data_IF_124391850502
#
_entry.id   IF_124391850502
#
_cell.length_a   1.000
_cell.length_b   1.000
_cell.length_c   1.000
_cell.angle_alpha   90.00
_cell.angle_beta   90.00
_cell.angle_gamma   90.00
#
_symmetry.space_group_name_H-M   'P 1'
#
loop_
_entity.id
_entity.type
_entity.pdbx_description
1 polymer ?
#
# COMPACT_ATOMS: atom_id res chain seq x y z
N UNK A 1 11.54 -84.00 -21.54
CA UNK A 1 12.42 -82.66 -20.76
C UNK A 1 11.76 -82.20 -19.72
N UNK A 2 12.98 -81.94 -18.91
CA UNK A 2 12.55 -81.23 -17.85
C UNK A 2 12.48 -79.98 -17.48
N UNK A 3 12.18 -79.10 -16.71
CA UNK A 3 12.03 -77.68 -16.45
C UNK A 3 11.03 -76.92 -16.39
N UNK A 4 10.63 -76.04 -16.02
CA UNK A 4 10.61 -75.65 -14.86
C UNK A 4 9.86 -74.98 -14.44
N UNK A 5 8.65 -75.42 -13.17
CA UNK A 5 7.82 -75.08 -12.07
C UNK A 5 8.66 -73.86 -11.13
N UNK A 6 7.98 -71.96 -11.83
CA UNK A 6 8.33 -71.41 -10.45
C UNK A 6 7.08 -70.81 -10.08
N UNK A 7 6.36 -71.08 -9.53
CA UNK A 7 5.41 -70.34 -8.79
C UNK A 7 6.23 -68.99 -8.25
N UNK A 8 5.79 -67.85 -8.63
CA UNK A 8 5.59 -66.49 -7.94
C UNK A 8 4.79 -66.51 -6.46
N UNK A 9 5.77 -66.84 -5.77
CA UNK A 9 5.15 -66.34 -4.45
C UNK A 9 5.33 -65.39 -4.09
N UNK A 10 3.92 -64.38 -4.05
CA UNK A 10 3.73 -62.66 -4.08
C UNK A 10 3.21 -62.91 -2.72
N UNK A 11 4.05 -63.05 -1.42
CA UNK A 11 4.16 -62.78 -0.26
C UNK A 11 3.43 -61.45 -0.23
N UNK A 12 2.06 -61.11 -0.39
CA UNK A 12 1.77 -60.06 0.06
C UNK A 12 2.12 -59.96 1.57
N UNK A 13 3.27 -58.56 2.17
CA UNK A 13 3.49 -58.18 3.05
C UNK A 13 2.46 -57.00 3.86
N UNK A 14 1.73 -58.12 4.77
CA UNK A 14 0.25 -57.41 5.11
C UNK A 14 1.20 -56.67 6.81
N UNK A 15 1.58 -55.90 5.90
CA UNK A 15 2.08 -54.86 7.11
C UNK A 15 1.36 -54.74 8.11
N UNK A 16 1.56 -54.82 9.55
CA UNK A 16 1.09 -54.82 10.60
C UNK A 16 0.12 -53.41 11.29
N UNK A 17 -0.56 -53.47 11.64
CA UNK A 17 -1.64 -51.88 11.78
C UNK A 17 -1.21 -51.45 13.48
N UNK A 18 -1.30 -50.26 13.70
CA UNK A 18 -1.10 -50.26 15.11
C UNK A 18 -2.60 -50.11 15.53
N UNK A 19 -2.92 -50.17 16.63
CA UNK A 19 -4.06 -49.74 17.38
C UNK A 19 -3.67 -48.69 18.36
N UNK A 20 -4.45 -47.34 18.77
CA UNK A 20 -4.06 -46.84 19.59
C UNK A 20 -5.80 -47.39 20.57
N UNK A 21 -5.18 -47.36 21.96
CA UNK A 21 -6.24 -47.79 22.83
C UNK A 21 -6.07 -46.38 23.99
N UNK A 22 -7.14 -46.25 24.88
CA UNK A 22 -7.18 -45.46 26.56
C UNK A 22 -6.58 -44.31 25.93
N UNK A 23 -7.02 -43.50 24.56
CA UNK A 23 -6.58 -42.32 24.80
C UNK A 23 -7.65 -41.40 25.91
N UNK A 24 -6.75 -40.44 26.69
CA UNK A 24 -7.50 -39.89 27.31
C UNK A 24 -6.74 -38.14 27.20
N UNK A 25 -7.53 -36.94 27.40
CA UNK A 25 -6.36 -36.24 27.88
C UNK A 25 -7.06 -35.30 28.78
N UNK A 26 -6.06 -34.48 30.00
CA UNK A 26 -6.30 -34.12 30.58
C UNK A 26 -5.88 -32.89 30.84
N UNK A 27 -6.97 -31.95 31.46
CA UNK A 27 -6.57 -30.58 31.50
C UNK A 27 -6.02 -30.07 32.95
N UNK A 28 -5.11 -29.32 32.99
CA UNK A 28 -4.83 -28.94 34.47
C UNK A 28 -4.73 -27.56 34.57
N UNK A 29 -5.62 -26.69 34.88
CA UNK A 29 -5.89 -25.41 35.05
C UNK A 29 -4.96 -24.96 36.47
N UNK A 30 -4.30 -24.12 36.82
CA UNK A 30 -2.80 -24.01 37.53
C UNK A 30 -3.80 -23.62 39.27
N UNK A 31 -4.91 -23.19 39.58
CA UNK A 31 -5.54 -23.40 40.35
C UNK A 31 -7.16 -23.88 40.91
N UNK A 32 -7.28 -24.83 39.15
CA UNK A 32 -8.25 -25.86 39.29
C UNK A 32 -8.41 -27.25 39.32
N UNK A 33 -9.45 -28.23 39.64
CA UNK A 33 -9.44 -29.37 39.71
C UNK A 33 -8.77 -30.22 37.93
N UNK A 34 -8.08 -31.36 37.84
CA UNK A 34 -7.89 -31.80 36.52
C UNK A 34 -8.95 -32.31 35.96
N UNK A 35 -9.45 -31.86 34.80
CA UNK A 35 -10.56 -31.99 34.04
C UNK A 35 -9.64 -33.49 33.16
N UNK A 36 -10.65 -34.47 32.84
CA UNK A 36 -10.11 -35.41 32.15
C UNK A 36 -11.23 -36.34 31.34
N UNK A 37 -10.62 -36.69 30.00
CA UNK A 37 -12.25 -36.49 29.56
C UNK A 37 -11.17 -38.28 28.25
N UNK A 38 -12.07 -39.00 28.31
CA UNK A 38 -11.88 -39.89 27.04
C UNK A 38 -11.64 -39.36 25.74
N UNK A 39 -10.93 -39.64 24.94
CA UNK A 39 -10.78 -39.66 23.42
C UNK A 39 -10.66 -40.96 22.55
N UNK A 40 -11.44 -40.85 21.82
CA UNK A 40 -11.43 -41.69 20.69
C UNK A 40 -10.62 -41.63 19.31
N UNK A 41 -9.69 -41.99 18.82
CA UNK A 41 -8.45 -41.45 17.89
C UNK A 41 -9.59 -42.40 16.83
N UNK A 42 -9.60 -41.56 15.79
CA UNK A 42 -9.90 -41.73 14.05
C UNK A 42 -9.49 -41.60 13.10
N UNK A 43 -9.58 -41.84 12.18
CA UNK A 43 -8.93 -41.62 10.76
C UNK A 43 -9.90 -40.13 10.32
N UNK A 44 -10.95 -39.72 10.78
CA UNK A 44 -11.64 -38.42 10.61
C UNK A 44 -11.84 -37.74 11.76
N UNK A 45 -11.20 -36.26 10.74
CA UNK A 45 -11.81 -35.47 11.57
C UNK A 45 -12.35 -35.20 13.04
N UNK A 46 -12.06 -34.99 13.94
CA UNK A 46 -12.45 -34.77 15.40
C UNK A 46 -13.30 -33.66 15.20
N UNK A 47 -14.83 -33.26 15.60
CA UNK A 47 -15.47 -32.16 16.25
C UNK A 47 -14.81 -31.78 17.68
N UNK A 48 -13.89 -32.42 18.29
CA UNK A 48 -13.44 -31.70 19.62
C UNK A 48 -12.91 -30.72 19.69
N UNK A 49 -13.13 -29.68 20.27
CA UNK A 49 -12.20 -28.26 20.51
C UNK A 49 -11.97 -28.27 21.87
N UNK A 50 -10.56 -28.26 22.30
CA UNK A 50 -10.10 -28.44 23.86
C UNK A 50 -8.99 -26.76 23.59
N UNK A 51 -9.57 -26.15 24.78
CA UNK A 51 -8.70 -24.02 24.84
C UNK A 51 -8.20 -24.83 26.16
N UNK A 52 -7.01 -24.24 25.90
CA UNK A 52 -6.14 -23.94 27.19
C UNK A 52 -5.74 -22.42 27.07
N UNK A 53 -5.03 -22.15 28.55
CA UNK A 53 -4.96 -20.58 28.67
C UNK A 53 -3.57 -20.79 28.78
N UNK A 54 -3.01 -19.73 29.22
CA UNK A 54 -1.30 -19.35 29.22
C UNK A 54 -1.07 -20.42 30.62
N UNK A 55 -1.44 -20.60 31.49
CA UNK A 55 -0.96 -21.11 32.81
C UNK A 55 -1.59 -22.61 32.90
N UNK A 56 -2.15 -23.09 31.74
CA UNK A 56 -2.73 -23.99 31.80
C UNK A 56 -1.55 -25.76 31.22
N UNK A 57 -1.93 -26.83 31.92
CA UNK A 57 -1.05 -27.68 31.52
C UNK A 57 -2.08 -28.68 30.54
N UNK A 58 -1.80 -29.63 29.29
CA UNK A 58 -2.80 -30.52 28.50
C UNK A 58 -1.86 -31.97 28.69
N UNK A 59 -1.98 -32.63 29.48
CA UNK A 59 -1.81 -33.96 29.19
C UNK A 59 -2.19 -35.12 28.59
N UNK A 60 -1.88 -35.28 27.75
CA UNK A 60 -1.98 -37.06 26.89
C UNK A 60 -1.60 -38.17 27.03
N UNK A 61 -2.63 -38.82 27.21
CA UNK A 61 -1.97 -39.88 27.58
C UNK A 61 -2.97 -41.26 26.86
N UNK A 62 -2.27 -42.30 25.85
CA UNK A 62 -2.89 -43.57 25.39
C UNK A 62 -1.62 -44.56 25.68
N UNK A 63 -2.02 -45.87 24.71
CA UNK A 63 -1.53 -47.04 24.91
C UNK A 63 -1.42 -47.34 23.44
N UNK A 64 -0.45 -48.01 22.39
CA UNK A 64 0.15 -48.28 21.33
C UNK A 64 0.25 -49.69 21.85
N UNK A 65 -0.96 -50.29 20.86
CA UNK A 65 -0.88 -51.77 20.44
C UNK A 65 -0.63 -51.93 19.05
N UNK A 66 -0.38 -53.12 18.96
CA UNK A 66 -0.51 -54.15 17.73
C UNK A 66 -2.01 -54.26 17.46
N UNK A 67 -2.98 -54.14 16.21
CA UNK A 67 -4.23 -54.21 15.89
C UNK A 67 -4.39 -56.13 16.06
N UNK A 68 -3.71 -56.94 15.20
CA UNK A 68 -3.76 -58.07 15.54
C UNK A 68 -3.49 -58.72 16.43
N UNK A 69 -2.35 -58.88 17.34
CA UNK A 69 -1.60 -59.72 18.38
C UNK A 69 -1.93 -58.75 20.06
N UNK A 70 -2.41 -57.71 19.76
CA UNK A 70 -3.21 -56.80 21.01
C UNK A 70 -1.59 -56.41 22.21
N UNK A 71 -0.33 -56.81 21.60
CA UNK A 71 0.90 -56.59 22.29
C UNK A 71 0.96 -55.25 22.24
N UNK A 72 1.36 -54.89 22.94
CA UNK A 72 2.44 -53.46 23.41
C UNK A 72 3.37 -53.00 22.24
N UNK A 73 3.55 -52.49 21.43
CA UNK A 73 4.23 -51.92 20.59
C UNK A 73 4.93 -50.26 20.68
N UNK A 74 5.78 -50.84 20.45
CA UNK A 74 7.44 -49.37 20.93
C UNK A 74 7.46 -48.91 19.14
N UNK A 75 6.67 -47.85 18.37
CA UNK A 75 7.05 -47.07 17.21
C UNK A 75 8.14 -46.88 16.85
N UNK A 76 9.21 -46.65 16.16
CA UNK A 76 10.65 -46.09 15.66
C UNK A 76 10.14 -44.59 15.76
N UNK A 77 8.96 -44.10 14.84
CA UNK A 77 8.64 -42.91 14.47
C UNK A 77 6.90 -42.45 15.91
N UNK A 78 7.29 -41.98 16.57
CA UNK A 78 5.97 -40.79 16.87
C UNK A 78 5.98 -39.49 17.25
N UNK A 79 5.19 -38.55 16.59
CA UNK A 79 5.14 -37.53 16.35
C UNK A 79 3.86 -36.91 16.57
N UNK A 80 3.74 -35.62 17.50
CA UNK A 80 2.35 -35.19 17.67
C UNK A 80 2.62 -33.66 16.84
N UNK A 81 1.74 -33.53 15.69
CA UNK A 81 1.86 -32.83 14.72
C UNK A 81 0.62 -31.35 15.17
N UNK A 82 1.13 -30.43 15.35
CA UNK A 82 0.13 -29.20 15.51
C UNK A 82 -0.03 -28.36 13.80
N UNK A 83 -1.20 -28.55 13.26
CA UNK A 83 -1.39 -27.55 12.46
C UNK A 83 -1.76 -26.68 12.20
N UNK A 84 -1.94 -25.01 11.91
CA UNK A 84 -2.62 -23.85 11.99
C UNK A 84 -3.22 -23.81 10.44
N UNK A 85 -4.34 -24.06 10.38
CA UNK A 85 -4.76 -24.33 8.81
C UNK A 85 -4.56 -22.84 8.11
N UNK A 86 -4.42 -21.95 8.90
CA UNK A 86 -4.78 -19.91 8.52
C UNK A 86 -3.60 -19.83 7.82
N UNK A 87 -2.28 -20.13 8.49
CA UNK A 87 -1.15 -20.01 8.13
C UNK A 87 -0.65 -20.67 7.56
N UNK A 88 -0.59 -21.80 7.36
CA UNK A 88 -0.26 -22.93 6.96
C UNK A 88 1.07 -24.03 7.50
N UNK A 89 1.63 -23.42 8.86
CA UNK A 89 1.99 -23.60 9.67
C UNK A 89 2.06 -24.88 10.21
N UNK A 90 3.30 -25.63 10.62
CA UNK A 90 2.98 -26.81 11.68
C UNK A 90 4.53 -26.86 12.64
N UNK A 91 4.05 -27.44 13.64
CA UNK A 91 4.76 -27.72 14.82
C UNK A 91 5.08 -29.25 14.92
N UNK A 92 5.97 -29.72 15.29
CA UNK A 92 5.92 -31.56 15.33
C UNK A 92 6.98 -31.40 16.32
N UNK A 93 6.46 -31.98 17.51
CA UNK A 93 6.62 -32.86 18.68
C UNK A 93 7.04 -34.09 19.09
N UNK A 94 8.08 -34.89 18.71
CA UNK A 94 8.76 -35.84 19.03
C UNK A 94 8.18 -36.33 20.53
N UNK A 95 7.35 -38.01 20.48
CA UNK A 95 6.98 -37.93 21.97
C UNK A 95 7.72 -39.51 21.97
N UNK A 96 8.09 -39.49 23.44
CA UNK A 96 8.55 -40.50 24.16
C UNK A 96 7.30 -41.64 24.09
N UNK A 97 7.70 -43.22 23.64
CA UNK A 97 7.01 -44.13 23.74
C UNK A 97 7.99 -45.06 24.89
N UNK A 98 7.23 -45.79 25.94
CA UNK A 98 7.72 -47.05 26.74
C UNK A 98 7.84 -48.40 25.92
N UNK A 99 8.60 -49.31 26.49
CA UNK A 99 8.64 -50.41 26.01
C UNK A 99 7.39 -51.19 26.30
N UNK A 100 6.47 -50.62 26.90
CA UNK A 100 4.85 -50.79 27.18
C UNK A 100 4.19 -50.32 26.55
N UNK A 101 4.29 -49.35 25.12
CA UNK A 101 3.69 -49.11 24.06
C UNK A 101 2.80 -47.54 24.86
N UNK A 102 3.07 -47.39 26.31
CA UNK A 102 2.18 -46.60 26.96
C UNK A 102 3.20 -45.51 26.44
N UNK A 103 2.32 -43.61 26.26
CA UNK A 103 2.56 -42.86 26.05
C UNK A 103 2.17 -41.96 27.11
N UNK A 104 3.21 -40.77 27.08
CA UNK A 104 2.74 -39.90 28.11
C UNK A 104 3.21 -37.98 27.67
N UNK A 105 2.38 -37.54 26.95
CA UNK A 105 2.56 -36.25 26.80
C UNK A 105 2.31 -35.34 27.68
N UNK A 106 2.94 -34.12 27.95
CA UNK A 106 2.84 -32.98 28.38
C UNK A 106 3.04 -31.57 27.82
N UNK A 107 2.04 -30.92 28.35
CA UNK A 107 2.21 -29.78 27.11
C UNK A 107 1.72 -28.65 28.00
N UNK A 108 2.96 -27.49 28.70
CA UNK A 108 2.80 -26.59 29.53
C UNK A 108 2.74 -25.27 29.06
N UNK A 109 1.79 -24.89 29.07
CA UNK A 109 1.30 -23.32 28.59
C UNK A 109 2.62 -22.19 29.39
N UNK A 110 2.78 -22.66 30.82
CA UNK A 110 3.41 -21.54 31.00
C UNK A 110 5.17 -21.15 30.76
N UNK A 111 5.69 -22.54 29.58
CA UNK A 111 6.46 -22.35 29.28
C UNK A 111 6.46 -23.51 28.07
N UNK A 112 5.59 -22.88 27.01
CA UNK A 112 5.29 -23.15 25.87
C UNK A 112 6.61 -23.85 24.90
N UNK A 113 6.84 -25.47 24.58
CA UNK A 113 7.74 -25.25 23.41
C UNK A 113 7.76 -24.73 22.29
N UNK A 114 8.72 -24.74 21.78
CA UNK A 114 9.54 -23.84 20.76
C UNK A 114 9.02 -24.83 19.45
N UNK A 115 8.83 -25.90 19.46
CA UNK A 115 8.02 -26.50 18.80
C UNK A 115 6.65 -26.23 18.02
N UNK A 116 5.59 -26.02 18.89
CA UNK A 116 4.30 -25.21 18.56
C UNK A 116 5.29 -23.85 17.79
N UNK A 117 4.02 -23.63 16.64
CA UNK A 117 4.04 -23.36 15.33
C UNK A 117 3.46 -21.46 16.19
N UNK A 118 3.57 -20.73 15.42
CA UNK A 118 3.43 -19.68 16.00
C UNK A 118 1.74 -19.44 15.58
N UNK A 119 1.02 -19.00 17.13
CA UNK A 119 -0.58 -19.26 17.04
C UNK A 119 -1.03 -17.98 16.91
N UNK A 120 -2.45 -17.94 16.27
CA UNK A 120 -3.20 -17.12 16.11
C UNK A 120 -4.26 -17.14 16.39
N UNK A 121 -5.62 -16.45 16.42
CA UNK A 121 -6.44 -16.92 17.05
C UNK A 121 -7.68 -18.13 17.07
N UNK A 122 -7.19 -18.83 15.29
CA UNK A 122 -7.26 -20.53 14.93
C UNK A 122 -7.26 -21.42 15.83
N UNK A 123 -8.25 -22.32 15.69
CA UNK A 123 -7.67 -23.85 16.71
C UNK A 123 -6.68 -24.31 15.65
N UNK A 124 -5.64 -25.03 16.14
CA UNK A 124 -4.64 -25.78 16.08
C UNK A 124 -5.04 -27.12 15.66
N UNK A 125 -5.07 -28.07 14.51
CA UNK A 125 -4.99 -29.59 14.39
C UNK A 125 -3.87 -30.31 14.88
N UNK A 126 -4.25 -31.06 16.03
CA UNK A 126 -3.50 -31.77 16.52
C UNK A 126 -3.65 -33.33 16.16
N UNK A 127 -3.12 -33.69 15.19
CA UNK A 127 -2.90 -34.84 14.80
C UNK A 127 -1.56 -35.96 15.02
N UNK A 128 -1.66 -37.17 15.23
CA UNK A 128 -1.00 -38.28 15.96
C UNK A 128 -0.11 -39.09 14.69
N UNK A 129 0.81 -39.00 14.38
CA UNK A 129 1.62 -39.64 13.15
C UNK A 129 2.63 -40.78 14.04
N UNK A 130 2.36 -41.90 13.20
CA UNK A 130 2.96 -42.78 13.86
C UNK A 130 3.29 -43.93 12.99
N UNK A 131 4.90 -43.91 13.13
CA UNK A 131 5.51 -45.17 12.02
C UNK A 131 6.53 -46.05 12.32
N UNK A 132 6.69 -47.12 11.75
CA UNK A 132 7.57 -48.32 12.32
C UNK A 132 7.91 -49.37 10.73
N UNK A 133 8.95 -49.61 10.49
CA UNK A 133 9.77 -50.60 9.40
C UNK A 133 8.48 -51.56 8.69
N UNK A 134 8.00 -52.38 9.56
CA UNK A 134 7.23 -53.21 9.45
C UNK A 134 5.80 -53.04 9.81
N UNK A 135 4.97 -51.99 10.29
CA UNK A 135 4.05 -51.62 10.23
C UNK A 135 3.51 -50.57 9.25
N UNK A 136 2.03 -50.13 8.78
CA UNK A 136 1.62 -49.14 8.10
C UNK A 136 1.91 -47.99 9.16
N UNK A 137 2.44 -47.33 8.21
CA UNK A 137 2.38 -45.51 8.93
C UNK A 137 0.71 -44.90 9.28
N UNK A 138 0.66 -44.60 10.01
CA UNK A 138 -0.43 -44.27 10.43
C UNK A 138 -0.84 -42.65 11.08
N UNK A 139 -1.79 -41.95 10.39
CA UNK A 139 -2.13 -40.43 10.85
C UNK A 139 -3.64 -40.74 11.36
N UNK A 140 -3.39 -40.01 12.51
CA UNK A 140 -5.01 -40.39 13.32
C UNK A 140 -5.30 -38.62 13.90
N UNK A 141 -6.00 -38.15 13.33
CA UNK A 141 -6.61 -37.09 13.78
C UNK A 141 -7.01 -36.55 15.31
N UNK A 142 -6.89 -36.20 16.13
CA UNK A 142 -7.25 -36.40 17.54
C UNK A 142 -8.32 -35.38 18.16
N UNK A 143 -8.14 -34.14 17.81
CA UNK A 143 -8.57 -33.25 18.46
C UNK A 143 -8.29 -31.33 17.87
N UNK A 144 -9.24 -30.56 17.66
CA UNK A 144 -8.53 -28.59 17.23
C UNK A 144 -8.25 -28.36 18.34
N UNK A 145 -7.29 -27.43 18.95
CA UNK A 145 -6.61 -27.22 20.43
C UNK A 145 -6.51 -25.61 20.05
N UNK A 146 -7.04 -24.59 21.03
CA UNK A 146 -7.06 -23.61 20.76
C UNK A 146 -6.26 -23.11 22.17
N UNK A 147 -5.15 -22.32 21.53
CA UNK A 147 -3.66 -21.91 22.70
C UNK A 147 -4.13 -20.75 22.66
N UNK A 148 -3.96 -19.47 23.25
CA UNK A 148 -3.54 -17.69 23.80
C UNK A 148 -2.49 -18.01 22.13
N UNK A 149 -2.78 -16.93 21.51
CA UNK A 149 -1.73 -16.07 20.46
C UNK A 149 -0.25 -15.76 21.30
N UNK A 150 0.37 -16.30 20.12
CA UNK A 150 2.40 -16.03 20.90
C UNK A 150 2.39 -15.46 20.46
N UNK A 151 3.92 -14.96 19.99
CA UNK A 151 4.33 -13.83 19.49
C UNK A 151 4.68 -14.27 17.54
N UNK A 152 4.29 -13.62 17.02
CA UNK A 152 4.74 -14.00 15.43
C UNK A 152 5.42 -14.44 15.15
N UNK A 153 5.76 -15.48 14.07
CA UNK A 153 6.96 -15.89 13.83
C UNK A 153 8.35 -15.06 13.88
N UNK A 154 9.62 -15.30 14.33
CA UNK A 154 10.54 -14.54 13.85
C UNK A 154 10.64 -14.33 12.27
N UNK A 155 10.71 -13.36 12.00
CA UNK A 155 10.93 -12.61 10.51
C UNK A 155 12.34 -13.11 10.21
N UNK A 156 12.64 -13.31 9.12
CA UNK A 156 14.23 -13.54 8.34
C UNK A 156 14.00 -11.94 8.13
N UNK A 157 15.63 -11.40 8.20
CA UNK A 157 15.67 -10.25 8.30
C UNK A 157 15.53 -9.10 6.70
N UNK A 158 15.84 -10.66 5.55
CA UNK A 158 15.98 -10.18 4.22
C UNK A 158 14.07 -10.80 3.96
N UNK A 159 13.24 -10.89 4.59
CA UNK A 159 11.97 -11.08 4.14
C UNK A 159 10.88 -10.03 3.81
N UNK A 160 11.61 -8.84 4.10
CA UNK A 160 11.42 -7.65 3.80
C UNK A 160 11.44 -7.19 2.24
N UNK A 161 12.79 -7.59 1.82
CA UNK A 161 13.10 -7.85 0.13
C UNK A 161 12.77 -8.61 -0.86
N UNK A 162 11.38 -9.39 -0.18
CA UNK A 162 10.88 -10.53 -1.50
C UNK A 162 9.75 -10.09 -1.64
N UNK A 163 8.96 -9.05 -0.84
CA UNK A 163 7.62 -8.19 -1.25
C UNK A 163 7.89 -6.96 -1.94
N UNK A 164 6.52 -6.97 -3.14
CA UNK A 164 6.33 -6.03 -4.07
C UNK A 164 6.03 -4.55 -2.68
N UNK A 165 6.76 -3.83 -3.24
CA UNK A 165 6.80 -2.25 -2.70
C UNK A 165 5.75 -1.82 -3.00
N UNK A 166 5.42 -1.00 -1.65
CA UNK A 166 4.24 0.66 -2.50
C UNK A 166 4.36 1.15 -3.47
N UNK A 167 3.55 1.32 -4.26
CA UNK A 167 3.99 2.73 -5.41
C UNK A 167 4.09 4.24 -4.93
N UNK A 168 5.04 4.90 -5.42
CA UNK A 168 5.12 6.00 -4.76
C UNK A 168 4.62 7.00 -6.00
N UNK A 169 4.17 7.81 -5.27
CA UNK A 169 3.06 8.52 -6.15
C UNK A 169 3.72 9.86 -6.01
N UNK A 170 3.75 11.14 -7.05
CA UNK A 170 4.89 12.18 -7.22
C UNK A 170 3.71 13.23 -6.55
N UNK A 171 3.93 14.16 -5.74
CA UNK A 171 2.77 15.48 -5.44
C UNK A 171 3.04 16.58 -5.77
N UNK A 172 2.59 16.86 -6.63
CA UNK A 172 2.31 17.99 -7.40
C UNK A 172 2.44 19.48 -5.94
N UNK A 173 2.97 20.37 -6.38
CA UNK A 173 2.35 21.41 -5.57
C UNK A 173 0.76 22.29 -5.90
N UNK A 174 0.23 22.08 -5.40
CA UNK A 174 -1.27 23.05 -5.30
C UNK A 174 -1.18 24.22 -6.10
N UNK A 175 -2.29 24.82 -6.88
CA UNK A 175 -1.99 25.70 -7.56
C UNK A 175 -2.32 26.76 -6.45
N UNK A 176 -1.80 28.49 -6.67
CA UNK A 176 -2.35 29.52 -5.95
C UNK A 176 -3.31 29.51 -6.06
N UNK A 177 -4.14 29.67 -4.89
CA UNK A 177 -6.12 30.62 -5.10
C UNK A 177 -6.00 31.83 -5.90
N UNK A 178 -6.55 31.81 -6.91
CA UNK A 178 -6.88 33.44 -7.46
C UNK A 178 -8.03 33.67 -6.67
N UNK A 179 -7.93 35.36 -6.87
CA UNK A 179 -9.47 35.83 -6.41
C UNK A 179 -10.78 35.63 -6.79
N UNK A 180 -11.77 35.58 -6.74
CA UNK A 180 -13.07 35.75 -7.59
C UNK A 180 -13.17 36.69 -8.77
N UNK A 181 -13.28 36.23 -9.80
CA UNK A 181 -13.93 36.87 -11.02
C UNK A 181 -14.02 38.39 -11.19
N UNK A 182 -15.44 38.39 -10.53
CA UNK A 182 -16.31 39.32 -10.46
C UNK A 182 -15.83 40.93 -9.71
N UNK A 183 -15.10 40.58 -8.60
CA UNK A 183 -14.07 41.24 -7.36
C UNK A 183 -13.02 41.96 -8.25
N UNK A 184 -12.31 41.04 -9.21
CA UNK A 184 -11.21 41.51 -10.00
C UNK A 184 -12.01 42.28 -11.14
N UNK A 185 -13.08 41.85 -11.96
CA UNK A 185 -13.88 42.74 -12.98
C UNK A 185 -14.07 44.12 -12.65
N UNK A 186 -14.45 43.96 -11.41
CA UNK A 186 -14.79 45.48 -10.94
C UNK A 186 -14.12 46.15 -10.91
N UNK A 187 -12.96 46.01 -10.07
CA UNK A 187 -11.69 46.86 -10.03
C UNK A 187 -11.03 47.13 -11.20
N UNK A 188 -10.46 46.31 -12.71
CA UNK A 188 -10.38 46.54 -13.67
C UNK A 188 -11.00 47.53 -14.10
N UNK A 189 -12.14 46.88 -13.93
CA UNK A 189 -13.17 48.43 -15.16
C UNK A 189 -12.95 49.55 -13.86
N UNK A 190 -13.15 50.21 -12.82
CA UNK A 190 -13.32 51.15 -11.87
C UNK A 190 -11.74 51.85 -12.28
N UNK A 191 -10.34 50.85 -12.29
CA UNK A 191 -9.57 51.93 -12.65
C UNK A 191 -9.45 52.33 -13.98
N UNK A 192 -10.25 51.66 -14.74
CA UNK A 192 -10.21 52.31 -16.15
C UNK A 192 -10.87 53.01 -16.45
N UNK A 193 -12.49 53.32 -15.63
CA UNK A 193 -13.13 54.10 -16.27
C UNK A 193 -13.28 55.22 -15.51
N UNK A 194 -12.93 55.16 -14.44
CA UNK A 194 -13.03 56.38 -13.05
C UNK A 194 -12.24 57.34 -13.80
N UNK A 195 -10.64 57.62 -14.35
CA UNK A 195 -9.71 58.36 -14.56
C UNK A 195 -10.21 59.22 -15.88
N UNK A 196 -10.46 58.20 -16.81
CA UNK A 196 -10.97 58.76 -17.95
C UNK A 196 -12.29 59.83 -18.29
N UNK A 197 -13.49 59.27 -17.33
CA UNK A 197 -14.63 60.08 -16.81
C UNK A 197 -14.15 61.33 -16.28
N UNK A 198 -13.04 61.22 -15.26
CA UNK A 198 -12.81 63.03 -14.48
C UNK A 198 -12.16 63.60 -15.59
N UNK A 199 -10.99 62.66 -16.47
CA UNK A 199 -10.65 63.57 -17.14
C UNK A 199 -11.58 64.49 -18.13
N UNK A 200 -12.42 63.54 -18.87
CA UNK A 200 -13.24 64.09 -20.13
C UNK A 200 -14.37 65.31 -19.30
N UNK A 201 -14.81 65.02 -18.32
CA UNK A 201 -15.78 66.27 -17.55
C UNK A 201 -14.68 67.49 -16.99
N UNK A 202 -13.69 67.26 -16.82
CA UNK A 202 -12.90 68.20 -16.63
C UNK A 202 -12.35 68.82 -18.24
N UNK A 203 -12.22 68.01 -19.15
CA UNK A 203 -12.10 68.83 -20.55
C UNK A 203 -13.63 69.59 -20.87
N UNK A 204 -14.38 69.11 -20.45
CA UNK A 204 -15.68 70.16 -20.89
C UNK A 204 -15.75 71.32 -20.30
N UNK A 205 -15.43 71.08 -18.54
CA UNK A 205 -14.91 72.36 -18.13
C UNK A 205 -14.82 73.64 -18.53
N UNK A 206 -13.44 72.82 -18.86
CA UNK A 206 -12.20 74.29 -19.69
C UNK A 206 -12.45 74.42 -21.23
N UNK A 207 -12.69 73.38 -21.88
CA UNK A 207 -12.78 73.66 -23.39
C UNK A 207 -11.65 73.50 -23.95
N UNK A 208 -10.83 73.12 -23.72
CA UNK A 208 -9.63 73.54 -24.27
C UNK A 208 -9.84 73.16 -25.62
N UNK A 209 -9.04 74.41 -26.93
CA UNK A 209 -9.31 74.97 -28.15
C UNK A 209 -8.10 74.08 -28.60
N UNK A 210 -8.21 73.18 -29.60
CA UNK A 210 -6.94 72.63 -30.55
C UNK A 210 -7.04 73.10 -32.30
N UNK A 211 -7.02 74.65 -32.20
CA UNK A 211 -7.16 75.00 -33.75
C UNK A 211 -6.35 74.13 -34.83
N UNK A 212 -5.11 74.26 -34.47
CA UNK A 212 -4.37 73.37 -35.72
C UNK A 212 -3.59 71.93 -35.71
N UNK A 213 -5.26 71.35 -34.90
CA UNK A 213 -4.18 69.86 -35.20
C UNK A 213 -4.27 69.40 -36.33
N UNK A 214 -5.17 69.60 -37.25
CA UNK A 214 -5.41 69.67 -38.45
C UNK A 214 -4.88 69.93 -39.57
N UNK A 215 -4.04 71.01 -39.08
CA UNK A 215 -2.82 71.52 -39.82
C UNK A 215 -2.06 70.74 -40.87
N UNK A 216 -1.47 70.57 -41.54
CA UNK A 216 -0.39 69.64 -42.49
C UNK A 216 0.76 69.71 -41.77
N UNK A 217 1.25 70.65 -41.25
CA UNK A 217 2.54 70.61 -40.86
C UNK A 217 2.83 69.94 -39.05
N UNK A 218 1.64 69.90 -38.16
CA UNK A 218 1.33 69.00 -37.13
C UNK A 218 0.72 67.48 -37.39
N UNK A 219 -0.39 67.40 -38.02
CA UNK A 219 -0.88 66.38 -38.35
C UNK A 219 -0.09 65.28 -38.52
N UNK A 220 1.16 64.94 -39.27
CA UNK A 220 2.59 64.03 -39.17
C UNK A 220 3.19 64.23 -38.21
N UNK A 221 3.08 64.71 -37.28
CA UNK A 221 4.06 64.60 -35.91
C UNK A 221 2.64 63.97 -34.91
N UNK A 222 1.66 64.49 -35.02
CA UNK A 222 1.04 63.54 -33.40
C UNK A 222 0.05 62.17 -34.32
N UNK A 223 -0.07 62.04 -35.16
CA UNK A 223 0.10 60.61 -35.83
C UNK A 223 1.34 59.89 -35.87
N UNK A 224 2.26 60.47 -35.61
CA UNK A 224 3.85 59.74 -35.71
C UNK A 224 3.83 59.12 -33.66
N UNK A 225 3.33 60.19 -33.42
CA UNK A 225 3.27 59.83 -31.14
C UNK A 225 1.90 58.56 -31.03
N UNK A 226 0.49 58.84 -31.76
CA UNK A 226 -0.33 58.09 -32.35
C UNK A 226 0.16 56.20 -32.26
N UNK A 227 0.79 56.22 -33.59
CA UNK A 227 1.66 55.11 -34.29
C UNK A 227 2.75 54.36 -33.35
N UNK A 228 3.51 55.57 -32.47
CA UNK A 228 4.25 54.82 -31.31
C UNK A 228 3.39 54.11 -29.95
N UNK A 229 1.62 54.53 -29.39
CA UNK A 229 1.20 54.22 -28.77
C UNK A 229 0.59 53.21 -29.46
N UNK A 230 0.37 52.52 -30.53
CA UNK A 230 -0.34 51.34 -31.41
C UNK A 230 1.17 50.39 -31.52
N UNK A 231 2.12 50.77 -31.87
CA UNK A 231 3.30 49.69 -31.75
C UNK A 231 3.68 49.54 -30.06
N UNK A 232 3.56 50.55 -29.08
CA UNK A 232 3.28 49.54 -27.81
C UNK A 232 2.58 48.68 -27.35
N UNK A 233 1.25 48.73 -27.88
CA UNK A 233 -0.49 48.31 -27.74
C UNK A 233 0.43 46.58 -28.42
N UNK A 234 1.13 47.02 -29.74
CA UNK A 234 0.96 45.28 -30.58
C UNK A 234 2.13 45.16 -29.86
N UNK A 235 3.16 45.51 -29.03
CA UNK A 235 3.97 44.97 -28.49
C UNK A 235 3.45 43.93 -27.19
N UNK A 236 2.58 44.80 -26.63
CA UNK A 236 1.97 43.87 -25.28
C UNK A 236 1.36 42.52 -25.75
N UNK A 237 0.50 42.84 -26.86
CA UNK A 237 -0.19 41.68 -27.60
C UNK A 237 0.83 40.39 -28.19
N UNK A 238 2.19 40.88 -28.81
CA UNK A 238 2.22 39.91 -29.97
C UNK A 238 3.76 40.35 -29.79
N UNK A 239 4.09 41.38 -30.77
CA UNK A 239 5.19 41.67 -31.30
C UNK A 239 6.87 41.46 -30.10
N UNK A 240 7.85 40.70 -30.76
CA UNK A 240 9.26 40.25 -30.00
C UNK A 240 10.19 42.15 -29.89
N UNK A 241 10.81 41.97 -29.07
CA UNK A 241 11.29 43.20 -28.45
C UNK A 241 12.23 43.68 -29.76
N UNK A 242 13.32 42.48 -30.66
CA UNK A 242 13.52 43.15 -31.84
C UNK A 242 12.54 43.88 -33.11
N UNK A 243 11.62 43.33 -33.23
CA UNK A 243 10.73 44.30 -34.09
C UNK A 243 10.05 45.29 -33.74
N UNK A 244 10.13 45.60 -32.09
CA UNK A 244 9.60 46.70 -31.91
C UNK A 244 11.00 47.94 -32.08
N UNK A 245 12.23 47.35 -31.46
CA UNK A 245 13.41 48.31 -31.92
C UNK A 245 13.26 48.49 -33.42
N UNK A 246 13.34 47.70 -34.25
CA UNK A 246 13.44 47.95 -35.82
C UNK A 246 11.99 48.80 -36.28
N UNK A 247 10.89 48.23 -35.94
CA UNK A 247 9.85 49.84 -36.04
C UNK A 247 10.16 51.24 -35.63
N UNK A 248 10.52 50.78 -34.18
CA UNK A 248 10.45 51.89 -33.33
C UNK A 248 11.79 53.04 -33.53
N UNK A 249 12.90 52.08 -34.70
CA UNK A 249 13.98 52.83 -34.63
C UNK A 249 13.69 53.77 -36.39
N UNK A 250 13.11 53.10 -37.05
CA UNK A 250 11.79 53.89 -38.74
C UNK A 250 11.24 54.98 -38.40
N UNK A 251 10.64 54.43 -36.90
CA UNK A 251 8.95 54.96 -36.81
C UNK A 251 9.94 56.49 -35.73
N UNK A 252 10.76 56.40 -35.58
CA UNK A 252 11.26 57.30 -34.58
C UNK A 252 11.99 58.64 -35.60
N UNK A 253 12.62 57.82 -36.60
CA UNK A 253 13.68 58.42 -37.60
C UNK A 253 12.37 59.60 -38.24
N UNK A 254 11.23 58.83 -38.52
CA UNK A 254 10.09 59.80 -38.88
C UNK A 254 9.19 60.92 -37.82
N UNK A 255 9.28 60.53 -36.52
CA UNK A 255 8.83 61.63 -35.69
C UNK A 255 9.85 62.76 -35.59
N UNK A 256 11.25 62.18 -35.73
CA UNK A 256 12.11 63.80 -35.63
C UNK A 256 11.80 64.00 -36.66
N UNK A 257 11.86 64.38 -37.65
CA UNK A 257 12.06 65.11 -39.14
C UNK A 257 10.25 65.68 -38.80
N UNK A 258 9.14 64.97 -38.57
CA UNK A 258 7.90 65.98 -38.48
C UNK A 258 7.62 66.48 -37.14
N UNK A 259 8.43 66.52 -36.12
CA UNK A 259 8.57 66.81 -34.84
C UNK A 259 9.04 68.17 -35.25
N UNK A 260 10.47 67.77 -35.93
CA UNK A 260 10.87 69.83 -36.02
C UNK A 260 10.14 70.43 -37.17
N UNK A 261 9.78 69.98 -37.95
CA UNK A 261 8.76 70.51 -38.77
C UNK A 261 7.69 71.67 -37.87
N UNK A 262 6.60 70.49 -37.33
CA UNK A 262 5.73 71.02 -36.21
C UNK A 262 6.18 71.72 -35.26
N UNK A 263 7.00 71.73 -34.44
CA UNK A 263 7.58 72.73 -33.60
C UNK A 263 8.12 74.16 -34.36
N UNK A 264 9.11 73.92 -35.31
CA UNK A 264 9.13 74.98 -36.24
C UNK A 264 7.73 76.04 -36.57
N UNK A 265 7.12 75.45 -37.38
CA UNK A 265 5.56 75.96 -37.40
C UNK A 265 5.02 76.54 -36.13
N UNK A 266 5.37 75.75 -35.18
CA UNK A 266 4.61 76.42 -33.38
C UNK A 266 5.79 77.63 -33.68
N UNK A 267 6.36 77.43 -33.51
CA UNK A 267 7.50 78.21 -33.35
C UNK A 267 7.80 79.71 -33.66
N UNK A 268 8.05 79.99 -35.07
CA UNK A 268 7.05 81.14 -36.02
C UNK A 268 6.12 81.64 -36.22
N UNK A 269 4.87 81.00 -35.79
CA UNK A 269 3.81 81.27 -35.14
C UNK A 269 3.63 82.25 -34.09
N UNK A 270 4.54 82.03 -32.88
CA UNK A 270 4.83 82.80 -31.68
C UNK A 270 5.45 83.73 -32.16
N UNK A 271 6.45 83.79 -32.79
CA UNK A 271 7.10 84.74 -33.02
C UNK A 271 6.48 85.80 -34.17
N UNK A 272 5.60 85.73 -34.78
CA UNK A 272 5.47 86.49 -35.88
C UNK A 272 5.22 86.52 -37.22
N UNK A 273 6.28 85.26 -37.49
CA UNK A 273 7.06 85.37 -38.72
C UNK A 273 5.78 84.25 -39.47
N UNK A 274 5.35 84.86 -40.68
CA UNK A 274 4.56 84.60 -41.52
C UNK A 274 5.31 83.53 -42.61
#
# INVERSE_FOLDING_TARGET
MKTAFLLFLAATAQAARFSVESMKYTVISGKGEPISKPLSPSAQPSSETITIRQDDTLKLSFQINDKISKQAVQPAQTFLRFYDEQSGEEGIQPIRVTSSGKVKFELNMAKPPLSLPPTSNSPLKVTLLLGSPSYTPEKLDLFSLHIPASHSAPSHPDEANFHLLPEIAHSFRPEPRLPPRAVSTLFAGAVLVIPWLVLTGLWFSISPRVPRLFSPNILPFTASLGAFEFLLYRYWVELKLGDVLTYGAILGLVTVFTGRHALASIANQRLGQK
#
